data_IF_094453635267
#
_entry.id   IF_094453635267
#
_cell.length_a   1.000
_cell.length_b   1.000
_cell.length_c   1.000
_cell.angle_alpha   90.00
_cell.angle_beta   90.00
_cell.angle_gamma   90.00
#
_symmetry.space_group_name_H-M   'P 1'
#
loop_
_entity.id
_entity.type
_entity.pdbx_description
1 polymer ?
#
# COMPACT_ATOMS: atom_id res chain seq x y z
N UNK A 1 -4.87 -15.82 -12.26
CA UNK A 1 -4.58 -14.47 -12.56
C UNK A 1 -3.43 -14.18 -13.12
N UNK A 2 -3.42 -13.79 -14.25
CA UNK A 2 -2.32 -13.19 -15.09
C UNK A 2 -1.96 -12.30 -14.34
N UNK A 3 -0.27 -11.80 -14.57
CA UNK A 3 0.68 -10.93 -14.15
C UNK A 3 -0.07 -9.39 -14.28
N UNK A 4 0.06 -9.57 -15.86
CA UNK A 4 -0.75 -7.82 -16.08
C UNK A 4 -1.95 -7.83 -15.53
N UNK A 5 -2.47 -8.64 -14.91
CA UNK A 5 -4.36 -8.24 -14.35
C UNK A 5 -3.85 -7.35 -12.95
N UNK A 6 -2.76 -7.84 -12.53
CA UNK A 6 -2.62 -7.30 -11.08
C UNK A 6 -1.54 -5.66 -11.14
N UNK A 7 -1.25 -5.84 -11.99
CA UNK A 7 -0.21 -4.76 -12.83
C UNK A 7 -1.64 -3.68 -13.25
N UNK A 8 -1.98 -3.93 -13.90
CA UNK A 8 -3.23 -3.11 -14.37
C UNK A 8 -4.31 -2.54 -13.06
N UNK A 9 -4.71 -3.43 -12.28
CA UNK A 9 -5.24 -3.40 -10.60
C UNK A 9 -4.44 -2.32 -10.47
N UNK A 10 -3.18 -2.43 -10.00
CA UNK A 10 -2.23 -1.57 -8.91
C UNK A 10 -2.42 -0.44 -9.63
N UNK A 11 -2.27 -0.04 -10.88
CA UNK A 11 -1.94 0.92 -11.80
C UNK A 11 -3.90 1.93 -11.63
N UNK A 12 -5.08 1.16 -11.39
CA UNK A 12 -6.16 1.65 -11.44
C UNK A 12 -6.38 2.36 -9.64
N UNK A 13 -5.46 1.56 -9.21
CA UNK A 13 -6.30 1.66 -7.69
C UNK A 13 -4.73 3.04 -7.65
N UNK A 14 -4.10 3.29 -7.51
CA UNK A 14 -3.68 4.51 -7.72
C UNK A 14 -4.11 5.72 -8.23
N UNK A 15 -4.48 5.46 -9.60
CA UNK A 15 -5.64 6.02 -9.91
C UNK A 15 -6.61 7.19 -9.39
N UNK A 16 -7.62 5.86 -8.46
CA UNK A 16 -8.58 5.77 -7.90
C UNK A 16 -8.19 6.91 -6.25
N UNK A 17 -7.18 6.66 -5.80
CA UNK A 17 -6.59 7.62 -4.79
C UNK A 17 -6.17 8.80 -5.20
N UNK A 18 -5.39 8.87 -6.27
CA UNK A 18 -5.40 10.23 -6.50
C UNK A 18 -6.65 11.13 -7.06
N UNK A 19 -7.49 10.32 -7.73
CA UNK A 19 -9.02 11.23 -7.77
C UNK A 19 -9.58 11.91 -6.80
N UNK A 20 -9.41 10.78 -5.47
CA UNK A 20 -10.22 10.74 -4.00
C UNK A 20 -9.73 11.50 -3.33
N UNK A 21 -8.54 11.58 -2.89
CA UNK A 21 -7.60 11.51 -1.84
C UNK A 21 -6.88 12.92 -1.85
N UNK A 22 -6.24 13.05 -3.46
CA UNK A 22 -5.30 13.92 -3.61
C UNK A 22 -3.99 13.36 -4.05
N UNK A 23 -2.64 14.10 -3.52
CA UNK A 23 -1.22 13.58 -3.48
C UNK A 23 -1.11 12.56 -1.94
N UNK A 24 0.33 11.94 -1.99
CA UNK A 24 0.01 11.11 -0.56
C UNK A 24 1.18 12.25 0.03
N UNK A 25 1.23 13.27 0.03
CA UNK A 25 2.31 13.91 0.66
C UNK A 25 2.13 14.13 2.23
N UNK A 26 0.48 14.26 2.48
CA UNK A 26 0.05 14.10 4.19
C UNK A 26 0.43 12.66 4.54
N UNK A 27 0.47 11.41 3.98
CA UNK A 27 1.85 10.08 4.64
C UNK A 27 2.70 9.98 4.59
N UNK A 28 3.37 11.09 3.64
CA UNK A 28 4.78 11.44 3.01
C UNK A 28 5.88 12.40 4.21
N UNK A 29 5.40 12.65 5.50
CA UNK A 29 5.97 13.42 5.95
C UNK A 29 7.33 12.71 6.15
N UNK A 30 8.40 13.48 5.60
CA UNK A 30 10.04 12.66 6.11
C UNK A 30 10.58 12.06 4.93
N UNK A 31 9.52 11.19 4.18
CA UNK A 31 9.99 10.09 2.70
C UNK A 31 10.37 11.35 1.70
N UNK A 32 11.51 11.10 1.09
CA UNK A 32 11.85 11.98 -0.22
C UNK A 32 11.04 10.65 -1.14
N UNK A 33 9.65 10.69 -1.84
CA UNK A 33 9.58 9.84 -2.69
C UNK A 33 9.86 10.72 -4.29
N UNK A 34 11.14 9.64 -4.91
CA UNK A 34 11.42 10.57 -5.78
C UNK A 34 10.39 10.43 -6.65
N UNK A 35 10.80 11.75 -7.87
CA UNK A 35 9.75 12.02 -8.81
C UNK A 35 8.51 12.65 -8.49
N UNK A 36 8.13 12.56 -7.21
CA UNK A 36 7.18 13.59 -6.38
C UNK A 36 7.56 14.82 -5.61
N UNK A 37 8.24 15.94 -6.57
CA UNK A 37 8.21 17.30 -6.16
C UNK A 37 7.05 17.57 -5.30
N UNK A 38 7.38 17.98 -3.59
CA UNK A 38 6.44 17.94 -2.78
C UNK A 38 6.58 19.77 -2.64
N UNK A 39 7.00 20.44 -3.63
CA UNK A 39 7.21 22.06 -3.81
C UNK A 39 5.86 22.45 -3.52
N UNK A 40 5.06 23.05 -2.79
CA UNK A 40 4.02 23.40 -1.75
C UNK A 40 2.65 22.64 -1.09
N UNK A 41 1.71 23.20 -1.35
CA UNK A 41 0.97 22.35 -0.74
C UNK A 41 0.16 21.63 -1.37
N UNK A 42 0.23 21.80 -3.58
CA UNK A 42 0.07 20.65 -4.10
C UNK A 42 0.98 19.73 -4.85
N UNK A 43 0.70 18.51 -5.07
CA UNK A 43 1.49 18.47 -6.01
C UNK A 43 1.34 18.80 -7.63
N UNK A 44 2.37 19.54 -7.90
CA UNK A 44 2.61 19.92 -9.27
C UNK A 44 2.16 19.48 -10.24
N UNK A 45 2.02 18.05 -10.87
CA UNK A 45 2.41 17.66 -11.88
C UNK A 45 1.44 16.91 -12.13
N UNK A 46 1.58 16.91 -13.37
CA UNK A 46 -0.49 15.89 -14.42
C UNK A 46 -0.98 14.32 -13.75
N UNK A 47 0.43 13.61 -13.34
CA UNK A 47 0.39 12.31 -13.14
C UNK A 47 0.38 12.01 -11.86
N UNK A 48 -0.80 12.96 -10.93
CA UNK A 48 -0.76 12.28 -8.98
C UNK A 48 -0.51 11.00 -9.15
N UNK A 49 -1.36 10.07 -9.63
CA UNK A 49 -1.33 8.64 -9.76
C UNK A 49 0.21 8.35 -9.68
N UNK A 50 1.30 8.51 -10.24
CA UNK A 50 2.12 7.93 -10.53
C UNK A 50 2.61 8.32 -8.66
N UNK A 51 2.28 9.05 -8.22
CA UNK A 51 3.44 9.29 -6.87
C UNK A 51 2.22 8.37 -5.38
N UNK A 52 1.16 8.04 -6.08
CA UNK A 52 0.92 6.58 -5.06
C UNK A 52 1.56 5.58 -5.42
N UNK A 53 2.16 5.20 -6.80
CA UNK A 53 2.54 4.12 -7.42
C UNK A 53 4.09 4.08 -6.54
N UNK A 54 4.70 4.98 -6.49
CA UNK A 54 6.06 5.82 -5.46
C UNK A 54 6.19 5.37 -4.25
N UNK A 55 4.74 5.87 -3.55
CA UNK A 55 4.61 5.62 -2.03
C UNK A 55 4.40 4.17 -1.86
N UNK A 56 3.94 3.59 -2.34
CA UNK A 56 3.46 1.82 -2.08
C UNK A 56 4.25 1.32 -2.09
N UNK A 57 5.25 1.33 -3.73
CA UNK A 57 6.68 0.69 -3.56
C UNK A 57 7.82 0.71 -2.89
N UNK A 58 7.58 2.38 -2.29
CA UNK A 58 8.60 2.68 -1.09
C UNK A 58 8.61 1.74 0.14
N UNK A 59 6.82 1.65 0.44
CA UNK A 59 6.37 1.11 1.96
C UNK A 59 6.47 -0.09 1.31
N UNK A 60 6.24 -0.97 0.33
CA UNK A 60 6.45 -2.64 0.54
C UNK A 60 7.87 -2.29 0.56
N UNK A 61 8.93 -2.02 0.05
CA UNK A 61 10.47 -1.94 0.01
C UNK A 61 10.68 -1.98 1.37
N UNK A 62 10.63 -0.81 2.14
CA UNK A 62 10.95 -0.59 3.56
C UNK A 62 10.78 -1.22 4.69
N UNK A 63 9.45 -1.80 4.74
CA UNK A 63 8.61 -2.03 5.83
C UNK A 63 7.92 -3.60 5.44
N UNK A 64 7.43 -4.04 6.99
CA UNK A 64 6.85 -5.34 6.75
C UNK A 64 5.49 -4.88 6.72
N UNK A 65 4.91 -5.42 5.02
CA UNK A 65 3.47 -5.31 4.60
C UNK A 65 2.42 -6.96 4.49
N UNK A 66 1.40 -7.19 5.24
CA UNK A 66 1.01 -8.41 4.51
C UNK A 66 0.34 -8.50 3.54
N UNK A 67 0.54 -9.80 2.75
CA UNK A 67 0.55 -9.61 1.31
C UNK A 67 -0.87 -10.21 1.08
N UNK A 68 -1.83 -9.95 1.97
CA UNK A 68 -3.32 -10.40 2.04
C UNK A 68 -3.72 -8.71 2.42
N UNK A 69 -3.70 -8.68 3.50
CA UNK A 69 -4.62 -7.25 3.73
C UNK A 69 -4.00 -6.19 4.19
N UNK A 70 -2.31 -5.99 3.71
CA UNK A 70 -1.77 -4.74 3.60
C UNK A 70 -1.39 -4.22 5.30
N UNK A 71 -1.60 -4.67 6.08
CA UNK A 71 -1.72 -4.18 7.14
C UNK A 71 0.16 -4.11 7.50
N UNK A 72 0.36 -3.34 8.48
CA UNK A 72 1.95 -2.78 8.78
C UNK A 72 2.09 -2.72 10.51
N UNK A 73 3.26 -2.72 10.58
CA UNK A 73 3.30 -2.69 12.15
C UNK A 73 2.81 -0.95 12.66
N UNK A 74 2.85 -0.20 11.88
CA UNK A 74 1.90 0.90 12.90
C UNK A 74 0.46 1.14 11.98
N UNK A 75 -0.32 0.09 11.23
CA UNK A 75 -1.68 0.18 10.97
C UNK A 75 -2.28 -1.45 11.11
N UNK A 76 -2.31 -2.14 12.19
CA UNK A 76 -2.56 -2.80 12.39
C UNK A 76 -4.08 -3.77 11.77
N UNK A 77 -4.24 -4.99 11.98
CA UNK A 77 -5.73 -5.39 11.31
C UNK A 77 -6.39 -4.77 12.40
N UNK A 78 -7.73 -4.86 12.21
CA UNK A 78 -9.34 -4.16 13.54
C UNK A 78 -9.03 -5.45 14.14
N UNK A 79 -8.34 -4.81 15.89
CA UNK A 79 -8.46 -5.97 16.89
C UNK A 79 -6.98 -6.23 17.30
N UNK A 80 -6.00 -6.13 16.45
CA UNK A 80 -4.60 -5.94 16.21
C UNK A 80 -4.29 -7.40 15.57
N UNK A 81 -2.88 -7.57 15.32
CA UNK A 81 -2.07 -8.74 14.66
C UNK A 81 -0.52 -8.94 14.99
N UNK A 82 -0.05 -9.79 14.87
CA UNK A 82 1.18 -9.53 14.89
C UNK A 82 2.00 -10.52 13.62
N UNK A 83 3.23 -10.35 12.98
CA UNK A 83 3.49 -11.32 12.43
C UNK A 83 3.76 -12.50 12.46
N UNK A 84 3.47 -13.16 11.38
CA UNK A 84 3.95 -14.87 11.74
C UNK A 84 5.28 -15.32 10.43
N UNK A 85 4.83 -14.47 9.47
CA UNK A 85 6.07 -13.99 8.63
C UNK A 85 6.48 -13.10 8.34
N UNK A 86 7.63 -12.44 7.23
CA UNK A 86 8.23 -11.11 7.04
C UNK A 86 6.88 -10.92 6.37
N UNK A 87 5.96 -11.20 5.36
CA UNK A 87 4.96 -10.51 4.75
C UNK A 87 3.80 -11.41 4.92
N UNK A 88 3.07 -11.87 6.04
CA UNK A 88 2.30 -12.61 6.42
C UNK A 88 1.60 -12.32 8.22
N UNK A 89 0.61 -11.79 8.32
CA UNK A 89 -0.36 -11.54 9.61
C UNK A 89 -0.52 -12.45 10.34
N UNK A 90 -0.85 -12.56 11.22
CA UNK A 90 -1.66 -13.56 12.22
C UNK A 90 -3.24 -14.02 11.53
N UNK A 91 -3.84 -12.81 11.64
CA UNK A 91 -5.55 -12.29 11.88
C UNK A 91 -5.44 -13.28 10.07
N UNK A 92 -4.67 -12.77 9.08
CA UNK A 92 -4.74 -13.76 7.48
C UNK A 92 -4.23 -15.00 7.54
N UNK A 93 -3.21 -15.51 8.32
CA UNK A 93 -2.96 -16.79 8.29
C UNK A 93 -3.59 -17.59 9.03
N UNK A 94 -4.57 -17.64 10.01
CA UNK A 94 -5.84 -17.74 10.95
C UNK A 94 -7.08 -18.05 9.66
N UNK A 95 -7.27 -16.92 8.70
CA UNK A 95 -8.16 -17.20 7.78
C UNK A 95 -8.12 -18.03 6.50
N UNK A 96 -6.82 -18.40 6.48
CA UNK A 96 -6.42 -19.61 5.48
C UNK A 96 -6.52 -21.01 6.18
N UNK A 97 -6.26 -20.94 7.38
CA UNK A 97 -6.37 -22.25 7.74
C UNK A 97 -7.45 -22.49 7.98
N UNK A 98 -8.83 -21.84 8.31
CA UNK A 98 -9.67 -22.02 8.40
C UNK A 98 -11.24 -22.24 6.96
N UNK A 99 -10.27 -21.64 6.20
CA UNK A 99 -11.13 -22.30 4.81
C UNK A 99 -10.26 -23.19 4.42
N UNK A 100 -9.38 -24.05 4.81
CA UNK A 100 -8.98 -25.34 4.56
C UNK A 100 -9.28 -26.60 5.11
N UNK A 101 -10.52 -26.61 6.42
CA UNK A 101 -10.86 -27.30 7.05
C UNK A 101 -12.43 -27.77 6.64
N UNK A 102 -13.18 -26.46 5.59
CA UNK A 102 -14.52 -26.79 5.27
C UNK A 102 -14.68 -27.23 3.95
#
# INVERSE_FOLDING_TARGET
MKADEFQKAFALACRFLSDSIGCPKIYAEGVDIPDCILDGENCERENQWECWQSYFLDRVSNEQVCRICGCTQESACPGGCWWVEDDLCSSCSENINSQSTS
#
